data_IF_527574201200
#
_entry.id   IF_527574201200
#
_cell.length_a   1.000
_cell.length_b   1.000
_cell.length_c   1.000
_cell.angle_alpha   90.00
_cell.angle_beta   90.00
_cell.angle_gamma   90.00
#
_symmetry.space_group_name_H-M   'P 1'
#
loop_
_entity.id
_entity.type
_entity.pdbx_description
1 polymer ?
#
# COMPACT_ATOMS: atom_id res chain seq x y z
N UNK A 1 2.87 -27.98 5.76
CA UNK A 1 3.19 -26.58 5.73
C UNK A 1 3.28 -26.47 3.80
N UNK A 2 2.51 -25.61 3.42
CA UNK A 2 2.11 -24.86 2.36
C UNK A 2 3.42 -24.71 1.71
N UNK A 3 3.11 -25.22 -0.01
CA UNK A 3 4.60 -25.18 -0.89
C UNK A 3 4.68 -23.53 -0.68
N UNK A 4 5.77 -22.87 -0.72
CA UNK A 4 5.53 -21.76 -1.31
C UNK A 4 6.07 -21.23 -2.96
N UNK A 5 5.66 -20.33 -3.51
CA UNK A 5 5.89 -20.54 -5.36
C UNK A 5 6.12 -18.74 -5.12
N UNK A 6 6.80 -18.29 -5.03
CA UNK A 6 7.09 -16.94 -4.87
C UNK A 6 7.70 -16.06 -6.34
N UNK A 7 7.16 -15.70 -7.02
CA UNK A 7 7.32 -14.92 -8.40
C UNK A 7 8.04 -13.01 -7.93
N UNK A 8 9.27 -12.72 -8.70
CA UNK A 8 9.03 -11.32 -8.94
C UNK A 8 9.38 -10.99 -10.71
N UNK A 9 8.40 -9.64 -10.47
CA UNK A 9 8.08 -9.44 -11.90
C UNK A 9 9.61 -8.73 -13.00
N UNK A 10 9.66 -8.55 -13.81
CA UNK A 10 10.48 -7.73 -14.27
C UNK A 10 10.10 -7.29 -15.61
N UNK A 11 10.64 -5.78 -15.69
CA UNK A 11 9.72 -5.32 -17.31
C UNK A 11 11.14 -5.09 -18.95
N UNK A 12 12.07 -6.11 -18.26
CA UNK A 12 13.51 -5.48 -19.49
C UNK A 12 14.87 -6.35 -18.58
N UNK A 13 15.50 -6.38 -19.18
CA UNK A 13 16.65 -7.11 -18.76
C UNK A 13 17.90 -6.07 -17.87
N UNK A 14 17.28 -5.35 -17.51
CA UNK A 14 18.17 -4.51 -16.27
C UNK A 14 17.03 -5.06 -15.07
N UNK A 15 15.96 -4.65 -14.91
CA UNK A 15 14.87 -5.03 -14.16
C UNK A 15 15.09 -6.81 -13.47
N UNK A 16 15.44 -7.47 -14.43
CA UNK A 16 15.22 -9.18 -14.75
C UNK A 16 16.56 -9.20 -14.25
N UNK A 17 18.47 -8.31 -14.34
CA UNK A 17 19.39 -8.75 -13.20
C UNK A 17 19.44 -8.45 -11.79
N UNK A 18 18.69 -7.32 -11.71
CA UNK A 18 18.04 -7.29 -10.66
C UNK A 18 16.98 -7.99 -9.66
N UNK A 19 16.61 -8.62 -9.92
CA UNK A 19 15.38 -9.59 -9.37
C UNK A 19 16.62 -10.33 -8.06
N UNK A 20 15.70 -11.01 -7.02
CA UNK A 20 16.31 -11.15 -6.00
C UNK A 20 16.61 -13.11 -6.75
N UNK A 21 17.70 -13.85 -6.31
CA UNK A 21 17.83 -14.94 -7.14
C UNK A 21 17.01 -16.05 -6.66
N UNK A 22 16.48 -15.84 -4.93
CA UNK A 22 15.84 -16.84 -4.23
C UNK A 22 14.09 -16.85 -5.23
N UNK A 23 13.43 -15.70 -5.66
CA UNK A 23 12.55 -15.84 -6.34
C UNK A 23 12.24 -16.42 -7.94
N UNK A 24 11.14 -16.51 -8.50
CA UNK A 24 10.77 -16.83 -9.60
C UNK A 24 10.93 -15.83 -10.75
N UNK A 25 11.49 -15.64 -11.57
CA UNK A 25 11.48 -14.60 -12.60
C UNK A 25 9.72 -14.19 -12.84
N UNK A 26 9.44 -13.58 -13.14
CA UNK A 26 7.98 -13.42 -14.36
C UNK A 26 7.90 -12.04 -15.68
N UNK A 27 7.64 -12.93 -16.75
CA UNK A 27 8.05 -12.11 -17.70
C UNK A 27 7.26 -11.30 -17.71
N UNK A 28 7.80 -9.56 -17.50
CA UNK A 28 6.67 -8.52 -18.37
C UNK A 28 7.18 -7.53 -19.37
N UNK A 29 7.93 -7.82 -20.01
CA UNK A 29 8.65 -6.77 -21.15
C UNK A 29 8.25 -6.70 -22.62
N UNK A 30 7.51 -5.47 -22.91
CA UNK A 30 7.23 -4.88 -23.84
C UNK A 30 5.59 -5.76 -23.91
N UNK A 31 5.10 -5.93 -23.52
CA UNK A 31 3.27 -6.31 -23.01
C UNK A 31 2.53 -5.09 -22.90
N UNK A 32 1.74 -4.90 -21.90
CA UNK A 32 1.00 -4.01 -21.67
C UNK A 32 1.32 -3.26 -20.25
N UNK A 33 1.89 -2.00 -20.79
CA UNK A 33 2.51 -1.42 -19.91
C UNK A 33 1.73 -0.40 -19.19
N UNK A 34 0.61 -0.34 -19.87
CA UNK A 34 -1.20 0.66 -19.04
C UNK A 34 -1.32 -0.12 -18.11
N UNK A 35 -1.00 -1.20 -18.16
CA UNK A 35 -1.57 -2.30 -16.97
C UNK A 35 -0.64 -2.75 -15.85
N UNK A 36 1.00 -2.58 -16.11
CA UNK A 36 2.10 -2.77 -15.19
C UNK A 36 2.00 -4.14 -14.50
N UNK A 37 2.19 -4.26 -13.28
CA UNK A 37 2.01 -5.29 -12.21
C UNK A 37 0.93 -5.74 -12.71
N UNK A 38 -0.06 -6.00 -13.02
CA UNK A 38 -1.98 -6.58 -13.00
C UNK A 38 -1.25 -7.68 -14.20
N UNK A 39 -1.14 -6.84 -15.14
CA UNK A 39 -0.91 -7.91 -16.62
C UNK A 39 -0.44 -8.86 -16.37
N UNK A 40 0.99 -9.56 -16.48
CA UNK A 40 1.53 -10.42 -16.02
C UNK A 40 1.01 -11.88 -14.63
N UNK A 41 0.75 -10.83 -13.73
CA UNK A 41 -0.21 -11.81 -12.56
C UNK A 41 -1.44 -12.37 -13.57
N UNK A 42 -2.22 -11.25 -14.12
CA UNK A 42 -3.27 -11.66 -14.68
C UNK A 42 -2.61 -12.96 -15.76
N UNK A 43 -2.42 -12.78 -16.32
CA UNK A 43 -1.95 -13.71 -17.46
C UNK A 43 -1.50 -14.85 -16.86
N UNK A 44 -0.76 -15.13 -15.94
CA UNK A 44 -0.28 -16.41 -14.80
C UNK A 44 -1.51 -17.07 -14.68
N UNK A 45 -2.41 -16.15 -13.92
CA UNK A 45 -3.45 -16.85 -13.20
C UNK A 45 -4.29 -17.39 -14.22
N UNK A 46 -4.66 -16.71 -15.48
CA UNK A 46 -5.48 -17.17 -16.58
C UNK A 46 -5.22 -18.60 -17.46
N UNK A 47 -3.73 -18.54 -17.24
CA UNK A 47 -3.26 -19.94 -18.40
C UNK A 47 -2.57 -20.69 -17.50
N UNK A 48 -2.52 -20.60 -16.05
CA UNK A 48 -1.86 -21.68 -15.11
C UNK A 48 -3.07 -22.17 -14.30
N UNK A 49 -3.29 -23.61 -13.93
CA UNK A 49 -4.18 -23.97 -12.38
C UNK A 49 -3.04 -24.02 -11.73
N UNK A 50 -3.28 -23.44 -10.32
CA UNK A 50 -2.66 -23.61 -9.47
C UNK A 50 -2.64 -24.64 -8.09
N UNK A 51 -2.07 -24.91 -7.37
CA UNK A 51 -1.69 -25.33 -6.61
C UNK A 51 -2.42 -25.38 -5.23
N UNK A 52 -3.35 -26.33 -5.04
CA UNK A 52 -4.30 -26.07 -4.26
C UNK A 52 -3.76 -25.71 -3.03
N UNK A 53 -2.80 -27.00 -2.53
CA UNK A 53 -1.68 -26.71 -1.25
C UNK A 53 -0.24 -26.05 -1.13
N UNK A 54 -0.69 -24.52 -2.05
CA UNK A 54 0.33 -24.36 -2.15
C UNK A 54 0.12 -22.69 -2.04
N UNK A 55 0.91 -21.14 -1.58
CA UNK A 55 0.86 -20.23 -1.65
C UNK A 55 1.84 -19.65 -2.83
N UNK A 56 0.89 -18.73 -3.66
CA UNK A 56 2.03 -17.53 -4.50
C UNK A 56 1.74 -16.32 -4.34
N UNK A 57 3.01 -15.96 -4.83
CA UNK A 57 3.08 -14.65 -4.43
C UNK A 57 3.65 -13.75 -5.78
N UNK A 58 3.01 -12.65 -6.27
CA UNK A 58 3.59 -11.91 -7.18
C UNK A 58 4.33 -10.48 -7.04
N UNK A 59 5.37 -10.34 -6.76
CA UNK A 59 6.13 -9.32 -6.34
C UNK A 59 6.79 -8.26 -7.05
N UNK A 60 6.49 -7.07 -6.99
CA UNK A 60 6.99 -5.84 -8.28
C UNK A 60 8.61 -5.88 -7.91
N UNK A 61 9.33 -5.34 -9.54
CA UNK A 61 10.33 -5.63 -9.46
C UNK A 61 11.49 -4.68 -8.23
N UNK A 62 10.40 -3.58 -7.34
CA UNK A 62 10.73 -2.81 -6.12
C UNK A 62 10.51 -3.38 -5.20
N UNK A 63 10.21 -4.68 -4.86
CA UNK A 63 9.68 -5.12 -3.41
C UNK A 63 10.84 -5.27 -2.43
N UNK A 64 12.44 -5.93 -3.08
CA UNK A 64 13.52 -5.37 -2.06
C UNK A 64 13.66 -4.26 -1.42
N UNK A 65 14.15 -3.13 -2.78
CA UNK A 65 14.25 -1.75 -2.71
C UNK A 65 13.31 -0.78 -1.54
N UNK A 66 11.83 -1.24 -1.69
CA UNK A 66 10.62 -0.71 -0.33
C UNK A 66 10.42 -1.40 0.35
N UNK A 67 10.55 -2.84 1.04
CA UNK A 67 10.74 -3.35 1.92
C UNK A 67 11.64 -3.92 2.56
N UNK A 68 13.02 -3.31 2.07
CA UNK A 68 14.31 -3.99 2.87
C UNK A 68 14.51 -5.30 2.79
N UNK A 69 13.08 -5.99 2.57
CA UNK A 69 13.17 -7.80 2.89
C UNK A 69 13.88 -8.56 1.86
N UNK A 70 14.59 -9.81 1.32
CA UNK A 70 15.45 -10.58 0.76
C UNK A 70 14.08 -11.87 0.53
N UNK A 71 14.70 -12.61 -0.49
CA UNK A 71 13.72 -13.80 -0.65
C UNK A 71 14.27 -14.98 0.72
N UNK A 72 15.13 -14.88 1.50
CA UNK A 72 15.70 -15.29 3.00
C UNK A 72 14.82 -14.94 4.16
N UNK A 73 14.55 -14.05 4.10
CA UNK A 73 13.75 -12.98 5.07
C UNK A 73 12.23 -13.43 4.50
N UNK A 74 11.10 -13.81 3.42
CA UNK A 74 10.31 -13.82 3.24
C UNK A 74 10.06 -15.25 3.46
N UNK A 75 11.01 -16.17 3.13
CA UNK A 75 10.26 -17.84 2.82
C UNK A 75 11.15 -18.00 4.33
N UNK A 76 11.89 -17.60 5.66
CA UNK A 76 12.03 -17.21 6.85
C UNK A 76 10.37 -17.51 7.68
N UNK A 77 9.78 -16.40 7.08
CA UNK A 77 8.71 -15.95 7.59
C UNK A 77 7.23 -16.86 7.26
N UNK A 78 7.61 -17.19 5.98
CA UNK A 78 6.43 -18.09 5.51
C UNK A 78 5.64 -19.54 6.17
N UNK A 79 7.73 -19.81 6.73
CA UNK A 79 7.85 -21.25 6.97
C UNK A 79 7.26 -21.16 8.30
N UNK A 80 7.07 -20.08 8.91
CA UNK A 80 6.58 -20.23 10.74
C UNK A 80 5.22 -20.36 10.67
N UNK A 81 4.12 -19.92 8.91
CA UNK A 81 2.67 -19.33 9.42
C UNK A 81 2.38 -20.89 9.23
N UNK A 82 1.30 -21.22 10.40
CA UNK A 82 0.11 -22.10 10.11
C UNK A 82 -0.34 -22.44 8.56
N UNK A 83 -0.65 -23.45 8.38
CA UNK A 83 -1.38 -23.75 6.92
C UNK A 83 -2.23 -23.25 6.51
N UNK A 84 -3.43 -22.55 8.00
CA UNK A 84 -4.54 -22.48 7.82
C UNK A 84 -4.37 -20.91 7.48
N UNK A 85 -3.45 -20.08 7.85
CA UNK A 85 -2.91 -18.91 7.10
C UNK A 85 -3.17 -19.00 5.58
N UNK A 86 -4.64 -17.75 4.94
CA UNK A 86 -4.58 -17.73 3.83
C UNK A 86 -3.23 -17.21 2.81
N UNK A 87 -3.30 -15.95 3.85
CA UNK A 87 -2.59 -14.77 2.97
C UNK A 87 -1.98 -14.43 4.26
N UNK A 88 -0.05 -13.81 3.17
CA UNK A 88 0.89 -13.23 4.12
C UNK A 88 1.32 -11.86 3.30
N UNK A 89 1.31 -10.87 3.95
CA UNK A 89 1.12 -9.47 3.48
C UNK A 89 2.61 -8.77 3.92
N UNK A 90 3.41 -8.14 3.05
CA UNK A 90 4.85 -7.87 3.74
C UNK A 90 4.73 -6.15 2.79
N UNK A 91 3.80 -5.44 3.23
CA UNK A 91 3.54 -3.98 2.88
C UNK A 91 4.89 -3.32 3.21
N UNK A 92 4.78 -2.44 2.93
CA UNK A 92 5.78 -1.09 2.77
C UNK A 92 5.27 0.01 4.34
N UNK A 93 5.87 1.04 3.97
CA UNK A 93 5.82 2.54 4.65
C UNK A 93 4.09 2.00 5.64
N UNK A 94 4.82 1.31 6.69
CA UNK A 94 3.41 1.39 7.72
C UNK A 94 3.40 2.17 8.39
N UNK A 95 3.88 3.57 8.36
CA UNK A 95 3.18 5.13 8.68
C UNK A 95 1.72 5.43 7.89
N UNK A 96 2.21 4.67 6.52
CA UNK A 96 0.57 4.81 5.83
C UNK A 96 -0.31 4.44 5.85
N UNK A 97 0.00 2.90 6.42
CA UNK A 97 -1.35 2.35 7.08
C UNK A 97 -1.91 2.81 8.38
N UNK A 98 -0.62 2.81 9.10
CA UNK A 98 -0.84 3.41 10.93
C UNK A 98 -1.72 4.61 10.61
N UNK A 99 -1.95 5.50 9.61
CA UNK A 99 -2.38 7.18 9.97
C UNK A 99 -3.32 7.35 8.97
N UNK A 100 -3.63 6.06 7.91
CA UNK A 100 -5.16 5.97 6.99
C UNK A 100 -5.87 5.58 7.79
N UNK A 101 -7.52 5.84 7.40
CA UNK A 101 -8.60 4.39 8.14
C UNK A 101 -8.37 3.32 7.34
N UNK A 102 -8.42 3.45 6.03
CA UNK A 102 -7.97 2.73 5.47
C UNK A 102 -7.20 2.96 3.59
N UNK A 103 -7.43 2.13 2.76
CA UNK A 103 -6.28 2.24 1.71
C UNK A 103 -6.82 3.40 0.22
N UNK A 104 -8.34 3.48 0.60
CA UNK A 104 -9.29 4.39 -0.05
C UNK A 104 -8.62 5.94 -0.07
N UNK A 105 -8.64 6.36 1.71
CA UNK A 105 -8.51 7.52 1.85
C UNK A 105 -6.74 7.72 1.57
N UNK A 106 -5.96 7.08 1.90
CA UNK A 106 -4.39 6.86 1.42
C UNK A 106 -4.92 7.09 -0.05
N UNK A 107 -5.55 6.69 -1.05
CA UNK A 107 -5.48 6.49 -2.28
C UNK A 107 -5.77 8.21 -2.49
N UNK A 108 -7.11 8.77 -2.29
CA UNK A 108 -7.11 10.13 -2.40
C UNK A 108 -6.32 11.02 -2.06
N UNK A 109 -5.60 10.80 -1.24
CA UNK A 109 -4.73 11.51 -0.18
C UNK A 109 -3.12 11.93 -1.70
N UNK A 110 -2.78 10.51 -2.15
CA UNK A 110 -1.83 10.49 -2.93
C UNK A 110 -2.12 10.81 -4.51
N UNK A 111 -3.55 10.85 -5.37
CA UNK A 111 -3.76 10.98 -5.91
C UNK A 111 -4.82 11.83 -6.41
N UNK A 112 -4.62 13.03 -7.15
CA UNK A 112 -5.26 13.97 -7.22
C UNK A 112 -6.47 13.33 -8.79
N UNK A 113 -8.00 13.69 -8.33
CA UNK A 113 -8.65 13.35 -9.27
C UNK A 113 -9.45 12.12 -9.35
N UNK A 114 -9.12 10.85 -8.27
CA UNK A 114 -9.08 9.52 -8.50
C UNK A 114 -10.54 9.20 -7.94
N UNK A 115 -10.85 10.12 -6.81
CA UNK A 115 -12.00 9.51 -5.82
C UNK A 115 -13.23 9.04 -6.46
N UNK A 116 -13.73 9.60 -7.41
CA UNK A 116 -14.82 9.45 -8.05
C UNK A 116 -15.05 8.03 -8.55
N UNK A 117 -13.61 7.44 -9.06
CA UNK A 117 -13.36 6.43 -10.16
C UNK A 117 -12.66 5.02 -8.79
N UNK A 118 -12.52 5.25 -7.53
CA UNK A 118 -12.25 4.87 -6.71
C UNK A 118 -14.07 4.43 -5.68
N UNK A 119 -14.65 5.08 -5.71
CA UNK A 119 -15.88 4.80 -5.37
C UNK A 119 -16.79 4.38 -6.33
N UNK A 120 -16.79 4.56 -7.02
CA UNK A 120 -18.02 3.13 -8.30
C UNK A 120 -16.84 2.27 -8.81
N UNK A 121 -15.78 1.95 -8.56
CA UNK A 121 -15.20 0.70 -8.53
C UNK A 121 -15.30 -0.37 -7.39
N UNK A 122 -15.30 0.46 -5.93
CA UNK A 122 -15.44 0.00 -4.76
C UNK A 122 -17.03 -1.01 -5.04
N UNK A 123 -17.94 0.07 -5.42
CA UNK A 123 -19.29 -0.08 -5.16
C UNK A 123 -19.54 -1.48 -6.35
N UNK A 124 -18.85 -1.60 -7.50
CA UNK A 124 -18.78 -2.52 -8.25
C UNK A 124 -18.91 -3.78 -8.00
N UNK A 125 -17.75 -4.12 -7.14
CA UNK A 125 -17.32 -5.22 -6.54
C UNK A 125 -17.52 -5.37 -5.15
N UNK A 126 -17.98 -4.54 -4.22
CA UNK A 126 -18.54 -4.80 -2.76
C UNK A 126 -19.93 -3.54 -2.69
N UNK A 127 -20.96 -3.78 -3.32
CA UNK A 127 -22.07 -3.13 -3.39
C UNK A 127 -22.70 -2.40 -1.77
N UNK A 128 -22.31 -3.34 -1.03
CA UNK A 128 -22.92 -2.97 0.56
C UNK A 128 -21.85 -2.41 1.21
N UNK A 129 -20.47 -2.21 0.46
CA UNK A 129 -19.05 -1.30 1.70
C UNK A 129 -19.34 -0.13 1.38
N UNK A 130 -19.51 0.85 2.19
CA UNK A 130 -19.13 2.07 2.28
C UNK A 130 -17.18 2.11 2.64
N UNK A 131 -16.57 2.64 1.39
CA UNK A 131 -15.36 2.41 2.11
C UNK A 131 -14.73 3.52 2.42
N UNK A 132 -16.23 4.60 2.38
CA UNK A 132 -15.18 5.98 3.37
C UNK A 132 -15.19 5.42 5.18
N UNK A 133 -16.18 4.68 5.53
CA UNK A 133 -16.21 3.97 7.01
C UNK A 133 -15.18 2.81 6.76
N UNK A 134 -14.90 2.23 6.32
CA UNK A 134 -14.49 1.21 5.90
C UNK A 134 -12.87 1.25 7.00
N UNK A 135 -12.85 0.32 8.18
CA UNK A 135 -11.62 0.15 9.38
C UNK A 135 -11.04 -0.57 8.24
N UNK A 136 -9.23 -0.38 8.44
CA UNK A 136 -8.28 -1.17 7.99
C UNK A 136 -7.43 -1.01 8.68
N UNK A 137 -6.87 -2.40 9.46
CA UNK A 137 -5.69 -2.26 10.23
C UNK A 137 -4.33 -3.12 9.05
N UNK A 138 -3.06 -3.20 9.25
CA UNK A 138 -1.98 -4.19 8.80
C UNK A 138 -2.43 -5.02 8.54
N UNK A 139 -3.25 -6.09 9.25
CA UNK A 139 -4.00 -7.54 8.52
C UNK A 139 -4.35 -7.35 7.71
N UNK A 140 -4.93 -6.06 7.14
CA UNK A 140 -5.89 -5.95 5.56
C UNK A 140 -5.29 -5.11 4.76
N UNK A 141 -4.04 -4.15 5.07
CA UNK A 141 -3.88 -3.73 4.23
C UNK A 141 -2.13 -4.19 2.93
N UNK A 142 -2.73 -4.43 1.55
CA UNK A 142 -1.66 -4.65 0.69
C UNK A 142 -1.31 -2.77 -0.01
N UNK A 143 0.07 -2.92 0.31
CA UNK A 143 0.46 -2.11 -0.74
C UNK A 143 0.95 -2.51 -2.02
N UNK A 144 0.71 -1.91 -3.56
CA UNK A 144 1.73 -2.63 -4.32
C UNK A 144 0.70 -3.95 -4.53
N UNK A 145 1.73 -4.84 -4.70
CA UNK A 145 1.57 -6.41 -5.21
C UNK A 145 2.42 -7.25 -3.90
N UNK A 146 2.91 -6.64 -2.64
CA UNK A 146 3.58 -7.35 -1.77
C UNK A 146 2.14 -8.53 -0.75
N UNK A 147 2.01 -9.50 -1.26
CA UNK A 147 1.40 -10.57 -0.87
C UNK A 147 1.38 -11.65 -0.96
N UNK A 148 1.36 -12.72 -0.37
CA UNK A 148 1.50 -14.08 -1.07
C UNK A 148 0.09 -14.93 -0.52
N UNK A 149 -0.49 -15.64 -0.92
CA UNK A 149 -1.76 -15.69 -0.95
C UNK A 149 -2.21 -17.15 -1.23
N UNK A 150 -2.93 -17.97 -0.96
CA UNK A 150 -3.35 -19.64 -1.43
C UNK A 150 -4.20 -19.19 -2.73
N UNK A 151 -4.42 -20.18 -3.26
CA UNK A 151 -5.40 -20.40 -4.75
C UNK A 151 -6.62 -19.63 -4.82
N UNK A 152 -7.08 -19.79 -3.43
CA UNK A 152 -8.30 -18.98 -3.13
C UNK A 152 -9.04 -17.68 -3.22
N UNK A 153 -7.33 -17.15 -2.82
CA UNK A 153 -7.30 -15.76 -2.48
C UNK A 153 -7.38 -15.13 -3.96
N UNK A 154 -6.68 -15.85 -4.89
CA UNK A 154 -5.67 -15.23 -6.10
C UNK A 154 -7.64 -15.53 -7.11
N UNK A 155 -8.36 -16.54 -6.83
CA UNK A 155 -9.60 -16.49 -7.94
C UNK A 155 -10.41 -15.59 -7.24
N UNK A 156 -10.47 -15.17 -5.90
CA UNK A 156 -11.78 -14.52 -5.36
C UNK A 156 -11.08 -12.67 -5.87
N UNK A 157 -9.43 -12.65 -5.83
CA UNK A 157 -9.22 -11.24 -6.65
C UNK A 157 -8.64 -11.47 -8.01
N UNK A 158 -8.29 -12.04 -8.75
CA UNK A 158 -8.80 -12.05 -10.13
C UNK A 158 -10.42 -12.21 -10.96
N UNK A 159 -11.10 -12.56 -9.63
CA UNK A 159 -12.74 -12.23 -10.35
C UNK A 159 -13.38 -11.31 -10.22
N UNK A 160 -12.50 -10.20 -9.09
CA UNK A 160 -13.02 -8.97 -8.88
C UNK A 160 -12.01 -7.96 -9.80
N UNK A 161 -10.92 -8.46 -10.49
CA UNK A 161 -10.11 -7.93 -10.96
C UNK A 161 -10.70 -7.83 -12.11
N UNK A 162 -10.94 -8.97 -12.79
CA UNK A 162 -11.73 -8.79 -14.41
C UNK A 162 -12.80 -7.95 -14.61
N UNK A 163 -13.78 -7.88 -13.65
CA UNK A 163 -14.68 -6.76 -13.72
C UNK A 163 -13.78 -5.42 -14.13
N UNK A 164 -13.11 -5.18 -13.46
CA UNK A 164 -12.78 -3.82 -13.78
C UNK A 164 -11.23 -3.40 -14.88
N UNK A 165 -11.13 -5.12 -15.43
CA UNK A 165 -10.32 -5.45 -16.49
C UNK A 165 -11.49 -4.79 -17.86
N UNK A 166 -12.18 -5.88 -18.12
CA UNK A 166 -13.83 -5.36 -18.88
C UNK A 166 -14.04 -4.31 -18.95
N UNK A 167 -14.41 -3.42 -17.84
CA UNK A 167 -14.88 -2.27 -18.03
C UNK A 167 -13.81 -1.24 -18.80
N UNK A 168 -12.43 -1.07 -18.16
CA UNK A 168 -11.52 0.09 -18.29
C UNK A 168 -11.73 -0.67 -19.93
N UNK A 169 -11.15 -1.81 -19.86
CA UNK A 169 -10.74 -2.25 -21.71
C UNK A 169 -11.95 -2.05 -22.98
N UNK A 170 -13.10 -2.52 -22.35
CA UNK A 170 -14.51 -1.61 -23.18
C UNK A 170 -14.10 -0.37 -22.87
N UNK A 171 -13.86 0.72 -22.22
CA UNK A 171 -13.97 2.23 -21.91
C UNK A 171 -15.51 2.43 -22.15
N UNK A 172 -16.24 1.35 -21.07
CA UNK A 172 -17.98 1.42 -21.65
C UNK A 172 -18.23 2.01 -20.45
N UNK A 173 -19.81 2.68 -20.09
CA UNK A 173 -20.52 3.39 -18.89
C UNK A 173 -19.57 4.52 -18.46
N UNK A 174 -20.02 5.28 -17.61
CA UNK A 174 -19.57 6.05 -16.81
C UNK A 174 -18.26 5.96 -15.89
N UNK A 175 -17.90 4.24 -15.47
CA UNK A 175 -15.93 3.95 -14.91
C UNK A 175 -15.63 3.89 -15.63
N UNK A 176 -15.97 3.27 -17.19
CA UNK A 176 -14.49 3.38 -18.28
C UNK A 176 -13.74 4.17 -18.28
N UNK A 177 -14.44 5.32 -18.98
CA UNK A 177 -13.33 6.48 -18.66
C UNK A 177 -12.95 7.15 -17.23
N UNK A 178 -13.52 6.90 -16.73
CA UNK A 178 -12.80 7.19 -14.80
C UNK A 178 -11.23 6.40 -14.77
N UNK A 179 -11.73 5.07 -15.15
CA UNK A 179 -10.46 3.94 -14.91
C UNK A 179 -9.48 4.47 -16.03
N UNK A 180 -9.50 4.68 -16.65
CA UNK A 180 -8.37 5.11 -17.88
C UNK A 180 -7.79 6.58 -17.71
N UNK A 181 -8.72 7.47 -17.35
CA UNK A 181 -8.43 9.13 -16.59
C UNK A 181 -6.81 9.12 -15.84
N UNK A 182 -6.51 9.89 -16.25
CA UNK A 182 -4.89 9.57 -16.01
C UNK A 182 -4.85 10.51 -14.38
N UNK A 183 -4.20 10.38 -13.23
CA UNK A 183 -4.06 10.65 -12.29
C UNK A 183 -2.50 10.63 -11.80
N UNK A 184 -1.89 11.75 -11.06
CA UNK A 184 -0.23 12.43 -10.81
C UNK A 184 -0.08 10.63 -9.83
N UNK A 185 0.81 10.87 -10.00
CA UNK A 185 2.17 9.84 -9.68
C UNK A 185 3.66 10.07 -9.63
N UNK A 186 4.14 10.84 -8.70
CA UNK A 186 5.65 11.60 -8.63
C UNK A 186 5.58 12.11 -9.72
N UNK A 187 6.74 12.26 -10.90
CA UNK A 187 6.71 13.09 -11.86
C UNK A 187 5.89 12.61 -12.83
N UNK A 188 5.13 11.55 -12.43
CA UNK A 188 4.59 10.61 -14.04
C UNK A 188 3.18 11.25 -13.84
N UNK A 189 2.55 10.57 -14.85
CA UNK A 189 0.90 10.68 -15.02
C UNK A 189 0.35 9.10 -15.46
N UNK A 190 -0.26 8.35 -14.73
CA UNK A 190 -0.84 7.40 -15.03
C UNK A 190 -2.54 6.66 -14.64
N UNK A 191 -2.75 5.71 -15.56
CA UNK A 191 -4.08 5.62 -15.35
C UNK A 191 -4.58 5.29 -14.12
N UNK A 192 -5.46 5.54 -13.55
CA UNK A 192 -6.50 5.51 -12.41
C UNK A 192 -6.60 3.87 -12.15
N UNK A 193 -6.99 3.07 -13.20
CA UNK A 193 -7.24 1.31 -13.13
C UNK A 193 -6.36 0.98 -12.06
N UNK A 194 -4.93 1.35 -12.55
CA UNK A 194 -3.48 0.45 -12.20
C UNK A 194 -3.72 0.55 -10.39
N UNK A 195 -4.02 1.93 -9.96
CA UNK A 195 -3.96 2.38 -8.19
C UNK A 195 -4.93 1.61 -7.78
N UNK A 196 -6.16 1.28 -8.67
CA UNK A 196 -7.72 0.76 -7.91
C UNK A 196 -7.37 -0.74 -7.92
N UNK A 197 -7.19 -1.10 -9.15
CA UNK A 197 -6.62 -2.48 -8.94
C UNK A 197 -5.55 -2.89 -7.61
N UNK A 198 -4.90 -2.41 -7.66
CA UNK A 198 -3.61 -2.49 -6.45
C UNK A 198 -4.19 -2.63 -4.81
N UNK A 199 -5.67 -1.88 -4.69
CA UNK A 199 -6.10 -1.78 -3.66
C UNK A 199 -7.41 -2.99 -3.35
N UNK A 200 -7.54 -3.70 -4.57
CA UNK A 200 -8.63 -5.11 -4.91
C UNK A 200 -8.63 -5.88 -3.44
N UNK A 201 -7.02 -6.10 -3.38
CA UNK A 201 -6.80 -6.94 -2.36
C UNK A 201 -7.00 -6.98 -0.82
N UNK A 202 -6.86 -5.47 -0.71
CA UNK A 202 -7.25 -4.84 0.65
C UNK A 202 -8.85 -5.08 1.09
N UNK A 203 -9.57 -4.98 -0.36
CA UNK A 203 -10.84 -4.69 -0.47
C UNK A 203 -11.48 -6.30 0.16
N UNK A 204 -10.33 -7.10 -0.84
CA UNK A 204 -11.35 -8.45 -0.46
C UNK A 204 -10.93 -9.40 1.28
N UNK A 205 -9.70 -8.49 1.32
CA UNK A 205 -9.23 -9.09 2.79
C UNK A 205 -10.58 -8.06 3.97
N UNK A 206 -11.16 -7.15 3.72
CA UNK A 206 -12.17 -6.52 4.48
C UNK A 206 -13.15 -7.34 4.45
N UNK A 207 -13.65 -7.35 2.97
CA UNK A 207 -15.17 -8.22 3.04
C UNK A 207 -15.84 -9.77 3.00
N UNK A 208 -14.23 -10.54 2.90
CA UNK A 208 -14.29 -11.92 2.84
C UNK A 208 -13.69 -12.36 4.33
N UNK A 209 -14.08 -13.64 4.74
CA UNK A 209 -13.28 -14.59 5.48
C UNK A 209 -11.96 -15.31 5.42
N UNK A 210 -10.68 -13.92 4.88
CA UNK A 210 -9.73 -14.67 4.57
C UNK A 210 -9.08 -14.84 6.54
N UNK A 211 -8.28 -15.47 6.86
CA UNK A 211 -6.79 -15.54 7.84
C UNK A 211 -5.48 -15.02 6.94
N UNK A 212 -5.31 -13.74 7.33
CA UNK A 212 -4.08 -13.07 7.14
C UNK A 212 -2.73 -12.91 8.06
N UNK A 213 -1.98 -12.88 7.77
CA UNK A 213 -0.64 -12.77 8.72
C UNK A 213 0.02 -11.36 8.04
N UNK A 214 0.28 -10.23 8.87
CA UNK A 214 1.51 -9.19 8.16
C UNK A 214 2.60 -9.02 8.73
N UNK A 215 3.78 -9.03 8.29
CA UNK A 215 4.97 -8.66 8.46
C UNK A 215 5.03 -8.04 10.04
N UNK A 216 5.98 -8.99 10.41
CA UNK A 216 6.36 -8.01 12.22
C UNK A 216 6.40 -6.92 11.90
N UNK A 217 6.10 -5.26 12.85
CA UNK A 217 6.11 -3.84 12.16
C UNK A 217 7.55 -3.56 12.38
N UNK A 218 8.53 -4.14 12.91
CA UNK A 218 9.95 -3.73 13.38
C UNK A 218 10.91 -4.07 11.96
N UNK A 219 10.18 -4.58 11.09
CA UNK A 219 10.51 -4.99 9.66
C UNK A 219 10.14 -4.54 8.36
N UNK A 220 9.05 -4.04 8.65
CA UNK A 220 8.24 -3.35 7.94
C UNK A 220 9.05 -1.45 8.29
N UNK A 221 9.47 -0.89 6.44
CA UNK A 221 9.74 0.44 6.18
C UNK A 221 8.60 1.77 6.85
N UNK A 222 9.38 2.74 6.82
CA UNK A 222 8.49 3.91 6.73
C UNK A 222 9.13 4.68 5.65
N UNK A 223 8.36 5.43 5.14
CA UNK A 223 8.30 6.37 3.59
C UNK A 223 9.22 7.60 3.61
N UNK A 224 9.35 7.98 4.83
CA UNK A 224 10.12 8.81 5.42
C UNK A 224 11.30 8.53 6.87
N UNK A 225 12.58 9.28 6.98
CA UNK A 225 13.22 9.27 8.11
C UNK A 225 12.07 9.85 9.61
N UNK A 226 11.48 11.07 9.05
CA UNK A 226 10.89 12.18 9.76
C UNK A 226 9.73 11.43 11.09
N UNK A 227 9.25 10.10 10.29
CA UNK A 227 8.08 9.29 11.01
C UNK A 227 8.98 8.24 12.06
N UNK A 228 10.37 8.59 12.33
CA UNK A 228 11.16 7.30 13.23
C UNK A 228 10.50 7.71 14.64
N UNK A 229 10.45 8.68 14.68
CA UNK A 229 10.49 9.37 16.27
C UNK A 229 8.73 9.02 16.95
N UNK A 230 8.30 8.67 15.89
CA UNK A 230 6.61 8.44 16.20
C UNK A 230 6.20 7.05 16.20
N UNK A 231 7.09 6.23 16.28
CA UNK A 231 6.88 4.71 15.55
C UNK A 231 5.90 4.28 17.09
N UNK A 232 6.08 4.52 17.77
CA UNK A 232 4.78 4.18 19.17
C UNK A 232 3.98 4.17 18.66
N UNK A 233 3.64 5.74 18.29
CA UNK A 233 2.01 6.30 18.14
C UNK A 233 1.45 5.57 16.78
N UNK A 234 2.42 5.36 15.75
CA UNK A 234 2.25 4.42 14.92
C UNK A 234 1.48 3.43 14.61
N UNK A 235 2.27 2.53 16.15
CA UNK A 235 1.96 1.23 16.00
C UNK A 235 0.37 1.06 16.98
N UNK A 236 0.11 2.21 17.60
CA UNK A 236 -0.63 2.55 18.65
C UNK A 236 -1.99 2.99 17.34
N UNK A 237 -1.65 3.37 16.77
CA UNK A 237 -2.62 4.11 15.78
C UNK A 237 -3.22 2.95 14.77
N UNK A 238 -2.30 1.85 14.63
CA UNK A 238 -2.89 0.47 13.94
C UNK A 238 -3.32 -0.46 14.76
N UNK A 239 -3.02 -0.78 16.24
CA UNK A 239 -3.65 -1.56 16.96
C UNK A 239 -5.10 -0.88 17.55
N UNK A 240 -5.40 0.30 17.08
CA UNK A 240 -6.65 1.29 17.89
C UNK A 240 -7.36 0.52 16.42
N UNK A 241 -6.97 0.73 15.55
CA UNK A 241 -7.21 -0.10 14.11
C UNK A 241 -8.71 -1.54 14.42
N UNK A 242 -7.17 -2.33 14.67
CA UNK A 242 -7.02 -3.90 14.70
C UNK A 242 -7.97 -4.32 15.81
N UNK A 243 -8.45 -3.36 17.18
CA UNK A 243 -9.00 -3.27 17.95
C UNK A 243 -10.81 -3.03 17.76
N UNK A 244 -10.63 -2.09 17.11
CA UNK A 244 -11.69 -1.52 16.12
C UNK A 244 -12.53 -2.58 15.48
N UNK A 245 -11.89 -3.32 14.88
CA UNK A 245 -11.88 -4.70 13.72
C UNK A 245 -12.47 -5.73 15.07
N UNK A 246 -11.58 -6.09 16.17
CA UNK A 246 -12.01 -7.62 16.57
C UNK A 246 -13.33 -7.30 17.83
N UNK A 247 -13.86 -5.42 17.93
CA UNK A 247 -14.76 -5.80 18.88
C UNK A 247 -15.85 -4.86 18.30
N UNK A 248 -15.84 -4.53 16.96
CA UNK A 248 -16.81 -3.61 16.91
C UNK A 248 -17.24 -2.52 16.98
N UNK A 249 -16.24 -1.90 17.94
CA UNK A 249 -16.80 -1.15 19.21
C UNK A 249 -16.29 0.53 18.24
N UNK A 250 -16.86 1.52 18.04
CA UNK A 250 -16.98 2.85 17.66
C UNK A 250 -15.82 3.74 18.01
N UNK A 251 -15.64 3.87 19.87
CA UNK A 251 -14.80 3.93 20.45
C UNK A 251 -12.90 4.05 20.16
N UNK A 252 -12.82 2.99 19.83
CA UNK A 252 -11.19 3.16 19.02
C UNK A 252 -11.52 3.57 17.57
N UNK A 253 -12.48 4.08 17.01
CA UNK A 253 -12.43 4.28 15.67
C UNK A 253 -11.83 5.88 15.88
N UNK A 254 -12.96 6.46 17.00
CA UNK A 254 -13.14 7.96 17.56
C UNK A 254 -11.95 8.16 18.38
N UNK A 255 -11.17 7.53 19.07
CA UNK A 255 -9.79 7.57 19.66
C UNK A 255 -8.69 7.46 18.71
N UNK A 256 -8.59 6.57 17.66
CA UNK A 256 -7.56 6.83 15.92
C UNK A 256 -7.48 7.97 15.34
N UNK A 257 -8.90 8.36 15.16
CA UNK A 257 -9.07 9.81 14.86
C UNK A 257 -8.67 11.09 15.56
N UNK A 258 -8.80 11.18 16.60
CA UNK A 258 -8.04 12.19 17.39
C UNK A 258 -6.28 12.33 17.61
N UNK A 259 -5.97 11.04 17.90
CA UNK A 259 -4.55 10.52 17.81
C UNK A 259 -3.98 10.86 16.42
N UNK A 260 -4.53 10.52 15.16
CA UNK A 260 -4.03 10.77 14.01
C UNK A 260 -3.60 12.14 13.82
N UNK A 261 -4.77 13.15 13.89
CA UNK A 261 -5.04 14.35 13.56
C UNK A 261 -4.15 15.28 14.61
N UNK A 262 -3.58 15.32 15.92
CA UNK A 262 -2.76 14.95 16.58
C UNK A 262 -1.55 14.94 16.09
N UNK A 263 -1.34 13.83 15.64
CA UNK A 263 0.25 13.27 15.01
C UNK A 263 0.75 14.07 13.71
N UNK A 264 -0.80 14.17 13.16
CA UNK A 264 -0.42 14.93 11.56
C UNK A 264 -0.01 16.53 12.06
N UNK A 265 -0.72 17.18 12.76
CA UNK A 265 -0.23 18.17 13.23
C UNK A 265 0.93 18.14 13.53
N UNK A 266 1.90 17.82 14.37
CA UNK A 266 2.85 17.82 15.58
C UNK A 266 4.04 17.10 13.95
N UNK A 267 3.78 16.40 13.18
CA UNK A 267 4.67 15.97 12.02
C UNK A 267 4.75 17.12 11.05
N UNK A 268 3.25 18.18 10.84
CA UNK A 268 4.00 19.15 10.21
C UNK A 268 4.34 20.21 10.58
N UNK A 269 4.50 20.43 12.20
CA UNK A 269 4.82 21.51 12.89
C UNK A 269 6.62 21.29 12.60
N UNK A 270 6.81 20.16 12.91
CA UNK A 270 8.30 19.75 12.54
C UNK A 270 9.23 19.87 11.56
N UNK A 271 8.40 19.45 10.76
CA UNK A 271 8.98 20.04 9.31
C UNK A 271 9.00 21.57 9.16
N UNK A 272 7.77 21.52 9.49
CA UNK A 272 8.16 23.49 9.05
C UNK A 272 8.78 23.77 9.68
N UNK A 273 9.38 23.77 11.36
CA UNK A 273 10.84 23.97 12.16
C UNK A 273 11.98 23.48 11.20
N UNK A 274 12.18 22.36 10.88
CA UNK A 274 13.00 22.08 9.96
C UNK A 274 13.65 22.78 9.07
N UNK A 275 12.82 23.20 7.85
CA UNK A 275 12.85 24.03 6.87
C UNK A 275 13.50 25.34 7.22
N UNK A 276 13.10 25.70 8.80
CA UNK A 276 13.10 27.12 8.53
C UNK A 276 14.49 27.21 9.19
N UNK A 277 15.45 25.99 9.80
CA UNK A 277 16.62 25.63 10.20
C UNK A 277 17.44 25.38 9.10
N UNK A 278 16.95 24.85 7.90
CA UNK A 278 18.13 24.28 7.13
C UNK A 278 18.37 25.80 5.98
N UNK A 279 17.01 26.56 5.70
CA UNK A 279 17.16 28.37 4.99
C UNK A 279 18.36 29.17 5.88
N UNK A 280 18.06 28.89 7.50
CA UNK A 280 19.19 29.81 8.52
C UNK A 280 20.39 29.16 7.96
N UNK A 281 20.66 28.43 8.10
CA UNK A 281 21.64 27.52 7.91
C UNK A 281 22.87 27.99 6.64
N UNK A 282 21.51 28.05 5.11
CA UNK A 282 21.88 28.20 3.87
C UNK A 282 22.11 29.87 3.77
N UNK A 283 21.64 30.54 4.23
CA UNK A 283 21.83 31.91 4.35
C UNK A 283 22.14 33.04 6.04
N UNK A 284 23.61 32.36 6.34
CA UNK A 284 23.62 33.04 7.69
C UNK A 284 23.46 34.55 8.42
N UNK A 285 23.59 35.06 7.00
CA UNK A 285 23.41 36.72 7.15
C UNK A 285 22.32 37.40 7.58
N UNK A 286 21.39 36.26 7.07
CA UNK A 286 19.79 36.42 7.83
C UNK A 286 19.64 35.84 9.47
N UNK A 287 19.68 35.19 9.86
CA UNK A 287 19.93 34.67 11.34
C UNK A 287 20.80 35.91 11.94
N UNK A 288 21.96 36.01 11.74
CA UNK A 288 22.37 37.66 11.77
C UNK A 288 21.53 38.80 12.64
N UNK A 289 20.91 38.80 11.12
CA UNK A 289 20.13 40.11 11.45
C UNK A 289 18.95 40.17 12.41
N UNK A 290 18.28 38.60 12.35
CA UNK A 290 17.14 38.35 13.40
C UNK A 290 17.54 38.52 14.82
N UNK A 291 18.55 37.97 15.05
CA UNK A 291 19.60 38.61 16.25
C UNK A 291 19.68 39.60 16.72
N UNK A 292 19.90 40.61 15.81
CA UNK A 292 20.61 41.74 15.99
C UNK A 292 19.12 43.02 15.92
N UNK A 293 18.45 42.26 15.58
CA UNK A 293 16.86 42.85 15.93
C UNK A 293 15.87 42.81 17.03
N UNK A 294 16.12 41.28 17.53
CA UNK A 294 15.88 41.15 18.81
C UNK A 294 16.43 41.45 19.57
N UNK A 295 17.94 42.06 19.68
CA UNK A 295 18.54 42.72 20.72
C UNK A 295 18.38 44.13 21.03
N UNK A 296 17.85 44.71 19.94
CA UNK A 296 17.24 46.41 20.12
C UNK A 296 16.05 46.77 20.53
N UNK A 297 14.89 45.64 21.22
CA UNK A 297 14.19 45.95 21.88
C UNK A 297 14.47 45.81 23.46
N UNK A 298 15.40 45.39 23.94
CA UNK A 298 15.28 45.53 24.97
C UNK A 298 16.32 46.59 25.78
N UNK A 299 16.18 48.35 25.44
CA UNK A 299 16.70 49.18 26.11
C UNK A 299 15.94 50.55 25.66
#
# INVERSE_FOLDING_TARGET
MLKNCVYQIFYDDESRRALDPGFLPLDNTGQRPDWREYWPMRRFLLSNTLEENARYGFLSPKFGTKTKLTSGDVFVYLARQPDDVEVVIFSPFFEQNAIFLNVFEQAVHHHAGIAQALEMACRRIAPTCDMRHLVQSSEQVVYCNYIIATPRFWREWLAACEILFDIAEANSGMLGPLLNALVPYGDMQLPAKIFIIERMASLLLSIRAFRSRTMEIERTTLSTPDWVPHTNLLIMLDALKYAALGTGREEYVKVFDVERNLLAGTVKREREAGKELVQDVKQPNRAARRKAALGKQRK
#
